data_IF_863082774779
#
_entry.id   IF_863082774779
#
_cell.length_a   1.000
_cell.length_b   1.000
_cell.length_c   1.000
_cell.angle_alpha   90.00
_cell.angle_beta   90.00
_cell.angle_gamma   90.00
#
_symmetry.space_group_name_H-M   'P 1'
#
loop_
_entity.id
_entity.type
_entity.pdbx_description
1 polymer ?
#
# COMPACT_ATOMS: atom_id res chain seq x y z
N UNK A 1 -4.35 7.44 -7.91
CA UNK A 1 -3.84 6.79 -6.39
C UNK A 1 -2.64 5.81 -6.51
N UNK A 2 -1.70 5.80 -5.23
CA UNK A 2 -0.58 5.51 -5.65
C UNK A 2 -0.80 3.77 -4.62
N UNK A 3 -1.76 3.62 -3.64
CA UNK A 3 -2.34 2.40 -3.45
C UNK A 3 -3.51 2.03 -4.15
N UNK A 4 -3.51 0.45 -4.87
CA UNK A 4 -4.54 0.25 -5.42
C UNK A 4 -4.69 -1.28 -4.62
N UNK A 5 -6.60 -1.21 -4.34
CA UNK A 5 -7.04 -2.02 -3.49
C UNK A 5 -8.00 -2.90 -4.36
N UNK A 6 -8.04 -4.29 -5.01
CA UNK A 6 -8.72 -4.85 -5.29
C UNK A 6 -9.65 -6.04 -4.66
N UNK A 7 -10.83 -6.24 -4.96
CA UNK A 7 -11.22 -7.90 -4.05
C UNK A 7 -11.29 -8.81 -5.55
N UNK A 8 -10.34 -10.10 -4.69
CA UNK A 8 -10.54 -11.24 -5.97
C UNK A 8 -11.32 -12.10 -5.21
N UNK A 9 -11.38 -13.21 -5.95
CA UNK A 9 -12.38 -14.38 -5.35
C UNK A 9 -11.98 -14.89 -4.40
N UNK A 10 -13.07 -15.76 -3.69
CA UNK A 10 -12.64 -16.69 -2.46
C UNK A 10 -12.47 -15.32 -1.23
N UNK A 11 -12.46 -14.14 -1.25
CA UNK A 11 -12.96 -13.37 -0.16
C UNK A 11 -11.29 -13.31 -0.06
N UNK A 12 -10.68 -12.78 -1.15
CA UNK A 12 -9.30 -12.26 -0.79
C UNK A 12 -8.83 -10.73 -1.57
N UNK A 13 -7.98 -9.99 -0.58
CA UNK A 13 -8.45 -8.45 -1.42
C UNK A 13 -6.79 -8.62 -1.27
N UNK A 14 -6.50 -7.58 -2.88
CA UNK A 14 -5.50 -7.31 -3.22
C UNK A 14 -5.27 -6.11 -2.87
N UNK A 15 -3.78 -5.72 -2.38
CA UNK A 15 -3.24 -4.24 -2.22
C UNK A 15 -1.79 -3.87 -3.04
N UNK A 16 -1.90 -2.95 -4.05
CA UNK A 16 -0.97 -2.96 -5.14
C UNK A 16 -0.37 -1.96 -4.57
N UNK A 17 1.31 -1.85 -4.04
CA UNK A 17 1.84 -0.43 -3.91
C UNK A 17 2.56 0.32 -5.42
N UNK A 18 1.38 1.44 -5.70
CA UNK A 18 1.41 1.73 -7.27
C UNK A 18 2.43 3.03 -7.77
N UNK A 19 3.70 2.56 -7.34
CA UNK A 19 4.60 3.86 -7.55
C UNK A 19 5.90 3.57 -8.20
N UNK A 20 5.50 2.51 -9.33
CA UNK A 20 7.71 1.92 -10.06
C UNK A 20 8.26 2.76 -9.90
N UNK A 21 7.87 3.88 -10.79
CA UNK A 21 9.00 4.88 -10.79
C UNK A 21 9.79 5.51 -9.64
N UNK A 22 9.72 5.23 -8.20
CA UNK A 22 10.08 5.37 -7.42
C UNK A 22 10.36 3.78 -6.59
N UNK A 23 10.46 2.97 -7.41
CA UNK A 23 10.81 1.46 -6.74
C UNK A 23 9.63 1.69 -5.56
N UNK A 24 8.41 1.97 -5.79
CA UNK A 24 6.90 2.10 -4.61
C UNK A 24 7.26 2.43 -3.27
N UNK A 25 8.57 3.53 -3.47
CA UNK A 25 8.94 4.07 -1.49
C UNK A 25 7.57 4.96 -1.22
N UNK A 26 7.71 4.74 0.19
CA UNK A 26 6.33 5.94 0.47
C UNK A 26 6.87 6.99 1.44
N UNK A 27 5.86 8.13 0.90
CA UNK A 27 6.11 9.43 0.92
C UNK A 27 4.13 9.40 2.13
N UNK A 28 4.48 10.48 2.94
CA UNK A 28 3.36 11.15 3.70
C UNK A 28 1.81 10.81 3.22
N UNK A 29 0.97 11.15 1.77
CA UNK A 29 0.43 10.50 0.93
C UNK A 29 -0.06 8.70 1.06
N UNK A 30 1.48 8.27 0.92
CA UNK A 30 1.10 6.81 0.50
C UNK A 30 0.66 6.05 1.81
N UNK A 31 1.72 6.36 2.95
CA UNK A 31 1.50 6.24 4.43
C UNK A 31 -0.02 6.58 4.63
N UNK A 32 -0.60 7.39 4.25
CA UNK A 32 -1.97 7.75 4.52
C UNK A 32 -2.82 7.09 3.90
N UNK A 33 -2.61 6.84 2.47
CA UNK A 33 -3.69 5.96 1.73
C UNK A 33 -3.73 4.26 1.95
N UNK A 34 -1.99 3.73 2.01
CA UNK A 34 -2.08 2.31 2.93
C UNK A 34 -2.80 2.00 3.99
N UNK A 35 -3.06 3.20 5.01
CA UNK A 35 -3.74 3.15 6.20
C UNK A 35 -5.54 3.20 5.60
N UNK A 36 -5.69 3.99 5.00
CA UNK A 36 -7.05 3.54 4.67
C UNK A 36 -7.26 2.49 3.61
N UNK A 37 -6.65 1.96 3.18
CA UNK A 37 -6.94 0.30 2.65
C UNK A 37 -6.67 -0.45 3.37
N UNK A 38 -6.26 -0.67 4.55
CA UNK A 38 -5.83 -1.46 5.82
C UNK A 38 -7.40 -1.21 6.85
N UNK A 39 -8.02 -0.23 6.78
CA UNK A 39 -9.32 0.09 7.52
C UNK A 39 -10.20 -0.31 6.64
N UNK A 40 -10.41 -0.27 5.24
CA UNK A 40 -11.60 -0.87 4.19
C UNK A 40 -11.51 -2.50 4.35
N UNK A 41 -10.38 -2.91 4.19
CA UNK A 41 -10.46 -4.41 4.48
C UNK A 41 -10.22 -4.67 5.35
N UNK A 42 -9.72 -4.23 7.11
CA UNK A 42 -10.42 -4.64 8.16
C UNK A 42 -11.45 -5.13 8.14
N UNK A 43 -12.61 -3.64 8.01
CA UNK A 43 -14.07 -3.46 8.04
C UNK A 43 -14.94 -4.42 7.27
N UNK A 44 -14.17 -5.25 5.80
CA UNK A 44 -15.07 -5.44 5.04
C UNK A 44 -15.56 -7.52 5.65
N UNK A 45 -16.32 -7.78 5.94
CA UNK A 45 -16.36 -9.10 6.52
C UNK A 45 -16.12 -9.97 5.70
N UNK A 46 -16.48 -10.01 4.57
CA UNK A 46 -16.13 -10.90 3.08
C UNK A 46 -14.62 -11.20 2.98
N UNK A 47 -13.72 -10.21 3.35
CA UNK A 47 -12.03 -10.31 3.36
C UNK A 47 -11.93 -11.35 4.37
N UNK A 48 -11.10 -12.48 3.94
CA UNK A 48 -10.44 -13.69 4.51
C UNK A 48 -8.99 -13.74 4.75
N UNK A 49 -8.35 -13.13 3.46
CA UNK A 49 -7.08 -13.15 3.14
C UNK A 49 -6.43 -11.29 2.64
N UNK A 50 -5.39 -11.11 3.14
CA UNK A 50 -5.18 -10.18 2.17
C UNK A 50 -3.91 -10.17 1.80
N UNK A 51 -3.24 -10.36 0.46
CA UNK A 51 -2.35 -9.85 -0.35
C UNK A 51 -1.56 -8.48 -0.76
N UNK A 52 -0.16 -8.33 -0.05
CA UNK A 52 0.38 -6.69 -0.74
C UNK A 52 1.25 -7.68 -1.45
N UNK A 53 1.68 -6.19 -2.64
CA UNK A 53 2.55 -6.64 -3.98
C UNK A 53 2.78 -5.28 -3.98
N UNK A 54 3.98 -4.83 -4.28
CA UNK A 54 4.34 -3.82 -5.37
C UNK A 54 4.26 -3.61 -6.98
N UNK A 55 3.47 -2.84 -7.97
CA UNK A 55 3.54 -3.16 -9.34
C UNK A 55 4.93 -2.62 -9.81
N UNK A 56 5.09 -3.22 -11.02
CA UNK A 56 6.43 -2.77 -11.80
C UNK A 56 6.97 -4.41 -11.85
N UNK A 57 8.46 -4.92 -11.83
CA UNK A 57 9.03 -5.83 -12.00
C UNK A 57 10.48 -5.64 -11.54
N UNK A 58 10.54 -4.42 -10.27
CA UNK A 58 11.75 -4.26 -9.76
C UNK A 58 11.84 -4.29 -8.44
N UNK A 59 10.75 -4.03 -7.63
CA UNK A 59 10.77 -4.15 -6.08
C UNK A 59 9.41 -4.40 -5.93
N UNK A 60 9.47 -4.78 -4.83
CA UNK A 60 8.27 -4.55 -3.77
C UNK A 60 7.97 -3.35 -3.30
N UNK A 61 8.72 -2.78 -2.62
CA UNK A 61 9.34 -1.33 -2.23
C UNK A 61 10.61 -0.85 -1.47
N UNK A 62 11.18 -0.12 -1.54
CA UNK A 62 12.32 0.55 -1.63
C UNK A 62 12.37 1.40 -0.20
N UNK A 63 10.71 1.39 0.62
CA UNK A 63 11.30 1.94 1.90
C UNK A 63 10.61 3.02 2.05
N UNK A 64 11.34 4.57 3.29
CA UNK A 64 10.45 5.00 2.92
C UNK A 64 11.12 6.33 2.00
N UNK A 65 10.27 7.33 1.66
CA UNK A 65 11.20 8.31 0.69
C UNK A 65 11.69 8.84 0.94
N UNK A 66 13.35 9.01 1.35
CA UNK A 66 13.71 10.05 2.02
C UNK A 66 14.03 11.55 1.33
N UNK A 67 13.45 11.74 0.12
CA UNK A 67 13.71 13.05 -0.20
C UNK A 67 12.06 13.88 0.13
N UNK A 68 11.07 12.83 0.55
CA UNK A 68 9.90 14.12 0.80
C UNK A 68 9.56 13.51 2.35
N UNK A 69 10.73 12.41 3.00
CA UNK A 69 9.96 12.35 4.64
C UNK A 69 10.76 13.51 5.47
N UNK A 70 10.14 14.56 5.39
CA UNK A 70 11.04 15.69 6.44
C UNK A 70 10.07 15.35 7.57
N UNK A 71 10.92 14.18 8.54
CA UNK A 71 11.55 13.83 10.20
C UNK A 71 9.49 13.50 10.14
N UNK A 72 9.00 12.55 9.76
CA UNK A 72 7.67 12.32 10.54
C UNK A 72 8.13 11.50 11.49
N UNK A 73 7.89 12.30 12.67
CA UNK A 73 7.50 11.67 14.07
C UNK A 73 6.55 10.37 14.05
N UNK A 74 6.91 8.74 13.72
CA UNK A 74 6.23 7.95 14.15
C UNK A 74 5.55 7.85 15.88
N UNK A 75 4.13 8.21 16.03
CA UNK A 75 3.70 8.35 17.22
C UNK A 75 3.81 7.19 17.86
#
# INVERSE_FOLDING_TARGET
>A
MSIDLTTLEAGIALITINRPEKRNAFDTEHYEALSLAWQRVRDNAAVRAVIITGAGDKAFSAGADLKSDVGRAVP
#
